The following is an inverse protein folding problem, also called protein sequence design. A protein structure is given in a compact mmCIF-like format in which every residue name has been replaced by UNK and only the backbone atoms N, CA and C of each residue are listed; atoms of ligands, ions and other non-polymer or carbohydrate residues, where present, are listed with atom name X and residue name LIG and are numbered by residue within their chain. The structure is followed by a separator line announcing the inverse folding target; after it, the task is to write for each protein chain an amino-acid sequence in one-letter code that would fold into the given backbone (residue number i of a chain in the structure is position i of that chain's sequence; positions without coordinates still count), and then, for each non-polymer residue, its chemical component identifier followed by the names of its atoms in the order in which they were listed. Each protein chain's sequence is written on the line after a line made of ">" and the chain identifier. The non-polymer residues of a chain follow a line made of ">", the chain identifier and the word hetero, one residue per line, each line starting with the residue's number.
data_IF_708921792420
#
_entry.id   IF_708921792420
#
_cell.length_a   1.000
_cell.length_b   1.000
_cell.length_c   1.000
_cell.angle_alpha   90.00
_cell.angle_beta   90.00
_cell.angle_gamma   90.00
#
_symmetry.space_group_name_H-M   'P 1'
#
loop_
_entity.id
_entity.type
_entity.pdbx_description
1 polymer ?
#
# COMPACT_ATOMS: atom_id res chain seq x y z
N UNK A 1 -5.56 17.19 -14.16
CA UNK A 1 -6.81 17.49 -14.47
C UNK A 1 -7.78 17.65 -12.90
N UNK A 2 -8.53 18.48 -13.15
CA UNK A 2 -9.12 19.03 -11.79
C UNK A 2 -10.39 18.04 -11.28
N UNK A 3 -10.50 17.20 -10.51
CA UNK A 3 -11.33 16.33 -9.58
C UNK A 3 -12.56 17.61 -9.05
N UNK A 4 -13.81 16.47 -9.70
CA UNK A 4 -15.21 16.96 -8.67
C UNK A 4 -15.46 16.34 -7.64
N UNK A 5 -16.72 16.55 -7.01
CA UNK A 5 -17.15 16.09 -6.00
C UNK A 5 -18.00 15.02 -6.38
N UNK A 6 -18.37 14.49 -7.71
CA UNK A 6 -19.25 13.46 -7.92
C UNK A 6 -17.70 12.25 -8.36
N UNK A 7 -16.35 12.71 -8.68
CA UNK A 7 -15.19 12.30 -8.87
C UNK A 7 -14.72 11.31 -7.94
N UNK A 8 -14.44 12.21 -6.18
CA UNK A 8 -14.63 11.79 -5.31
C UNK A 8 -15.42 10.63 -4.67
N UNK A 9 -16.65 11.07 -5.30
CA UNK A 9 -18.09 9.88 -4.64
C UNK A 9 -17.86 8.95 -5.61
N UNK A 10 -17.40 8.46 -6.78
CA UNK A 10 -17.25 7.46 -7.77
C UNK A 10 -15.87 6.42 -6.81
N UNK A 11 -15.28 7.19 -6.82
CA UNK A 11 -13.43 6.34 -6.20
C UNK A 11 -13.91 6.16 -4.72
N UNK A 12 -14.41 6.64 -3.58
CA UNK A 12 -14.94 6.31 -2.49
C UNK A 12 -16.12 5.34 -2.66
N UNK A 13 -16.77 4.83 -3.25
CA UNK A 13 -17.55 3.46 -3.41
C UNK A 13 -16.36 2.78 -4.29
N UNK A 14 -15.90 3.05 -5.07
CA UNK A 14 -14.85 1.77 -5.73
C UNK A 14 -13.47 1.16 -4.92
N UNK A 15 -13.29 2.24 -3.90
CA UNK A 15 -12.47 2.26 -2.69
C UNK A 15 -13.01 0.92 -1.81
N UNK A 16 -14.25 1.17 -1.08
CA UNK A 16 -15.29 -0.25 -0.58
C UNK A 16 -15.43 -1.02 -1.52
N UNK A 17 -16.00 -0.94 -2.78
CA UNK A 17 -16.28 -2.08 -3.41
C UNK A 17 -15.80 -2.12 -4.77
N UNK A 18 -14.57 -2.23 -5.28
CA UNK A 18 -13.97 -2.64 -7.01
C UNK A 18 -14.59 -3.45 -7.88
N UNK A 19 -15.60 -4.63 -7.02
CA UNK A 19 -16.47 -5.39 -7.92
C UNK A 19 -17.78 -4.74 -8.24
N UNK A 20 -18.27 -3.36 -7.77
CA UNK A 20 -19.48 -2.97 -8.31
C UNK A 20 -19.54 -2.60 -9.86
N UNK A 21 -21.33 -3.24 -10.08
CA UNK A 21 -21.46 -2.90 -11.28
C UNK A 21 -21.45 -1.59 -12.09
N UNK A 22 -21.00 -1.36 -13.24
CA UNK A 22 -21.37 0.25 -13.55
C UNK A 22 -22.58 1.31 -13.18
N UNK A 23 -23.30 -0.02 -13.43
CA UNK A 23 -24.92 0.45 -13.55
C UNK A 23 -25.34 0.99 -11.88
N UNK A 24 -24.79 -0.40 -11.11
CA UNK A 24 -25.04 0.09 -9.53
C UNK A 24 -24.32 1.38 -9.32
N UNK A 25 -23.12 1.17 -9.70
CA UNK A 25 -22.39 2.45 -9.34
C UNK A 25 -22.83 4.13 -9.77
N UNK A 26 -23.74 3.79 -11.18
CA UNK A 26 -24.15 5.14 -11.81
C UNK A 26 -25.15 5.39 -10.74
N UNK A 27 -26.01 4.62 -10.57
CA UNK A 27 -26.93 4.87 -9.51
C UNK A 27 -26.52 5.44 -8.17
N UNK A 28 -25.64 5.10 -7.42
CA UNK A 28 -25.23 5.51 -6.04
C UNK A 28 -24.67 6.98 -6.33
N UNK A 29 -23.75 7.19 -7.08
CA UNK A 29 -23.37 8.71 -7.27
C UNK A 29 -24.31 9.46 -8.29
N UNK A 30 -25.56 9.31 -8.27
CA UNK A 30 -26.87 10.01 -8.95
C UNK A 30 -26.32 10.37 -10.64
N UNK A 31 -25.64 9.36 -11.16
CA UNK A 31 -25.20 9.46 -12.79
C UNK A 31 -26.08 8.56 -13.50
N UNK A 32 -26.23 8.68 -14.71
CA UNK A 32 -26.91 7.36 -16.07
C UNK A 32 -25.12 6.72 -16.19
N UNK A 33 -25.95 5.15 -16.50
CA UNK A 33 -24.12 4.82 -16.86
C UNK A 33 -23.12 5.14 -17.57
N UNK A 34 -23.51 5.62 -18.95
CA UNK A 34 -22.61 5.98 -19.49
C UNK A 34 -21.69 7.14 -19.63
N UNK A 35 -22.59 8.48 -18.61
CA UNK A 35 -21.39 9.08 -18.29
C UNK A 35 -20.98 8.90 -16.99
N UNK A 36 -20.97 7.81 -16.40
CA UNK A 36 -20.41 7.10 -14.47
C UNK A 36 -18.97 6.77 -15.56
N UNK A 37 -19.46 5.68 -16.38
CA UNK A 37 -18.16 4.96 -17.30
C UNK A 37 -17.58 5.80 -17.79
N UNK A 38 -17.75 6.77 -18.22
CA UNK A 38 -16.73 7.86 -18.85
C UNK A 38 -15.57 8.18 -18.19
N UNK A 39 -16.41 8.48 -16.70
CA UNK A 39 -15.73 9.44 -16.02
C UNK A 39 -14.87 8.50 -14.73
N UNK A 40 -15.16 6.90 -14.96
CA UNK A 40 -14.42 6.09 -14.72
C UNK A 40 -13.16 5.98 -15.51
N UNK A 41 -13.40 5.67 -16.89
CA UNK A 41 -12.22 5.24 -17.45
C UNK A 41 -11.07 6.89 -17.46
N UNK A 42 -11.98 7.56 -17.19
CA UNK A 42 -11.21 9.46 -17.13
C UNK A 42 -10.43 9.03 -16.05
N UNK A 43 -10.64 8.51 -15.14
CA UNK A 43 -10.00 8.60 -13.80
C UNK A 43 -8.87 7.59 -13.41
N UNK A 44 -8.59 6.35 -14.14
CA UNK A 44 -8.17 5.59 -14.94
C UNK A 44 -6.95 5.83 -15.48
N UNK A 45 -7.21 6.69 -16.76
CA UNK A 45 -6.61 7.15 -17.22
C UNK A 45 -5.54 8.04 -16.28
N UNK A 46 -5.99 8.75 -15.56
CA UNK A 46 -5.31 10.45 -14.96
C UNK A 46 -4.49 9.63 -13.95
N UNK A 47 -4.57 8.43 -14.09
CA UNK A 47 -3.95 7.72 -12.55
C UNK A 47 -4.55 7.61 -10.93
N UNK A 48 -5.67 8.03 -10.85
CA UNK A 48 -6.59 8.53 -9.85
C UNK A 48 -6.99 6.98 -9.53
N UNK A 49 -7.23 6.03 -9.74
CA UNK A 49 -7.63 4.65 -9.79
C UNK A 49 -6.15 3.82 -10.69
N UNK A 50 -5.62 3.34 -9.59
CA UNK A 50 -4.14 2.57 -9.99
C UNK A 50 -4.45 0.84 -10.08
N UNK A 51 -5.61 0.49 -10.25
CA UNK A 51 -5.51 -0.87 -9.77
C UNK A 51 -7.14 -1.38 -9.08
N UNK A 52 -7.35 -2.24 -9.15
CA UNK A 52 -8.20 -3.17 -8.72
C UNK A 52 -8.00 -4.54 -8.09
N UNK A 53 -8.19 -4.65 -6.60
CA UNK A 53 -7.44 -5.85 -5.69
C UNK A 53 -8.92 -6.46 -4.99
N UNK A 54 -8.39 -8.15 -4.66
CA UNK A 54 -9.15 -8.53 -3.66
C UNK A 54 -8.29 -8.34 -2.63
N UNK A 55 -9.15 -7.85 -0.98
CA UNK A 55 -8.70 -8.49 0.12
C UNK A 55 -8.97 -10.03 0.81
N UNK A 56 -7.81 -10.54 0.70
CA UNK A 56 -7.30 -11.91 0.89
C UNK A 56 -7.31 -11.91 2.16
N UNK A 57 -8.10 -12.95 3.12
CA UNK A 57 -7.78 -13.44 4.60
C UNK A 57 -6.14 -14.22 4.58
N UNK A 58 -5.31 -13.87 4.61
CA UNK A 58 -3.94 -14.25 5.00
C UNK A 58 -3.52 -15.44 5.73
N UNK A 59 -5.39 -15.38 6.74
CA UNK A 59 -5.26 -16.61 8.11
C UNK A 59 -5.57 -17.50 7.51
N UNK A 60 -6.76 -17.78 6.59
CA UNK A 60 -7.42 -18.59 6.03
C UNK A 60 -5.96 -19.42 4.99
N UNK A 61 -5.03 -18.50 4.51
CA UNK A 61 -4.63 -19.49 3.72
C UNK A 61 -3.28 -20.34 4.12
N UNK A 62 -2.55 -19.33 5.57
CA UNK A 62 -1.82 -20.64 6.04
C UNK A 62 -1.22 -19.62 7.20
N UNK A 63 -0.17 -20.44 7.69
CA UNK A 63 0.33 -19.29 8.87
C UNK A 63 1.31 -18.51 8.44
N UNK A 64 1.17 -17.59 8.46
CA UNK A 64 1.93 -16.24 8.27
C UNK A 64 2.53 -15.36 9.19
N UNK A 65 3.73 -15.22 9.32
CA UNK A 65 4.36 -13.76 9.70
C UNK A 65 4.61 -12.41 8.97
N UNK A 66 3.89 -11.91 9.76
CA UNK A 66 3.91 -10.16 9.21
C UNK A 66 5.24 -9.55 10.51
N UNK A 67 5.60 -8.50 9.23
CA UNK A 67 6.80 -8.24 10.15
C UNK A 67 7.17 -6.70 10.24
N UNK A 68 7.05 -5.50 10.90
CA UNK A 68 7.35 -4.41 10.25
C UNK A 68 9.13 -4.39 10.56
N UNK A 69 10.03 -3.80 9.46
CA UNK A 69 11.16 -3.39 10.02
C UNK A 69 11.59 -1.79 10.10
N UNK A 70 11.90 -1.31 10.70
CA UNK A 70 12.67 0.00 10.38
C UNK A 70 14.31 -0.25 10.37
N UNK A 71 14.47 0.60 8.75
CA UNK A 71 15.53 0.86 8.40
C UNK A 71 16.40 2.22 8.43
N UNK A 72 17.61 2.24 9.11
CA UNK A 72 18.59 2.94 8.60
C UNK A 72 20.12 3.03 8.07
N UNK A 73 19.75 3.60 7.24
CA UNK A 73 20.89 3.91 6.14
C UNK A 73 22.13 4.33 6.76
N UNK A 74 23.52 3.84 6.63
CA UNK A 74 24.98 4.56 6.84
C UNK A 74 24.80 6.27 6.05
N UNK A 75 24.35 6.45 5.12
CA UNK A 75 23.99 7.90 4.27
C UNK A 75 22.77 7.83 3.62
N UNK A 76 22.58 9.42 3.22
CA UNK A 76 20.79 9.35 3.01
C UNK A 76 21.20 9.84 2.02
N UNK A 77 22.42 9.66 0.79
CA UNK A 77 22.88 10.51 -0.21
C UNK A 77 21.70 9.81 -1.25
N UNK A 78 21.46 10.50 -2.29
CA UNK A 78 20.84 9.96 -3.57
C UNK A 78 21.14 8.83 -4.49
N UNK A 79 22.11 8.55 -4.21
CA UNK A 79 23.27 7.39 -4.58
C UNK A 79 22.78 6.24 -3.93
N UNK A 80 22.85 5.86 -2.75
CA UNK A 80 22.96 5.19 -1.31
C UNK A 80 21.40 4.67 -1.28
N UNK A 81 20.59 5.94 -1.71
CA UNK A 81 18.95 5.63 -1.38
C UNK A 81 18.47 4.63 -2.89
N UNK A 82 19.23 5.34 -4.20
CA UNK A 82 18.66 4.47 -4.87
C UNK A 82 19.26 3.59 -5.40
N UNK A 83 20.21 3.03 -4.67
CA UNK A 83 20.48 1.22 -4.92
C UNK A 83 20.06 0.76 -3.72
N UNK A 84 20.01 1.63 -2.60
CA UNK A 84 18.89 0.78 -1.54
C UNK A 84 17.38 0.26 -1.76
N UNK A 85 16.44 1.05 -2.75
CA UNK A 85 14.94 1.10 -3.29
C UNK A 85 15.35 0.34 -4.40
N UNK A 86 16.71 -0.07 -5.38
CA UNK A 86 16.65 -1.14 -5.67
C UNK A 86 16.78 -2.59 -5.89
N UNK A 87 17.44 -2.35 -4.57
CA UNK A 87 17.64 -4.00 -4.08
C UNK A 87 16.47 -4.77 -3.10
N UNK A 88 15.34 -3.83 -2.24
CA UNK A 88 14.25 -3.58 -2.41
C UNK A 88 13.07 -4.24 -3.29
N UNK A 89 13.23 -3.94 -4.75
CA UNK A 89 12.74 -4.44 -5.39
C UNK A 89 12.79 -5.74 -5.47
N UNK A 90 13.90 -6.22 -5.16
CA UNK A 90 13.83 -8.07 -5.15
C UNK A 90 13.66 -8.40 -4.49
N UNK A 91 12.95 -8.45 -3.38
CA UNK A 91 12.59 -8.81 -2.47
C UNK A 91 11.17 -9.24 -2.65
N UNK A 92 10.75 -10.61 -2.21
CA UNK A 92 9.64 -11.12 -2.58
C UNK A 92 8.46 -11.40 -2.09
N UNK A 93 9.08 -10.66 -0.49
CA UNK A 93 8.54 -10.98 0.69
C UNK A 93 8.36 -9.62 1.34
N UNK A 94 8.81 -8.40 0.77
CA UNK A 94 8.32 -6.95 0.93
C UNK A 94 7.07 -6.79 0.04
N UNK A 95 5.86 -6.18 1.38
CA UNK A 95 4.24 -6.44 0.67
C UNK A 95 4.58 -4.43 0.71
N UNK A 96 5.51 -3.77 1.14
CA UNK A 96 4.94 -2.42 1.52
C UNK A 96 6.26 -1.58 2.33
N UNK A 97 6.44 -0.74 1.40
CA UNK A 97 7.82 0.01 2.09
C UNK A 97 7.44 1.94 1.43
N UNK A 98 7.49 2.55 2.90
CA UNK A 98 7.40 3.80 3.03
C UNK A 98 9.01 4.47 3.21
N UNK A 99 9.18 5.26 2.48
CA UNK A 99 10.43 6.01 3.16
C UNK A 99 9.90 7.47 4.12
N UNK A 100 10.44 7.31 4.94
CA UNK A 100 9.97 8.47 6.31
C UNK A 100 11.14 9.03 6.65
N UNK A 101 10.57 9.98 7.43
CA UNK A 101 11.04 11.48 8.09
C UNK A 101 11.06 11.10 9.77
N UNK A 102 12.32 11.12 10.43
CA UNK A 102 12.79 10.77 12.08
C UNK A 102 13.88 9.85 11.97
N UNK A 103 13.87 9.15 12.89
CA UNK A 103 15.01 8.58 13.52
C UNK A 103 15.60 7.09 12.46
N UNK A 104 14.42 6.57 11.51
CA UNK A 104 15.09 5.45 10.83
C UNK A 104 14.46 6.49 8.86
N UNK A 105 15.05 5.63 8.25
CA UNK A 105 14.99 6.23 6.65
C UNK A 105 13.82 5.42 5.95
N UNK A 106 13.05 4.40 6.46
CA UNK A 106 12.48 3.44 6.08
C UNK A 106 12.08 2.89 6.79
N UNK A 107 10.45 2.50 6.62
CA UNK A 107 9.43 1.23 7.33
C UNK A 107 9.16 0.22 6.46
N UNK A 108 9.33 -0.81 6.19
CA UNK A 108 9.43 -2.20 5.73
C UNK A 108 8.53 -2.97 5.91
N UNK A 109 6.84 -3.69 5.41
CA UNK A 109 5.98 -4.32 5.88
C UNK A 109 6.25 -5.60 4.97
N UNK A 110 6.73 -6.74 5.93
CA UNK A 110 7.22 -7.75 5.21
C UNK A 110 6.16 -8.91 5.58
N UNK A 111 5.99 -9.79 4.74
CA UNK A 111 5.02 -11.04 4.82
C UNK A 111 6.09 -12.53 4.66
N UNK A 112 6.38 -12.88 5.94
CA UNK A 112 6.94 -14.45 5.92
C UNK A 112 6.53 -15.51 6.10
N UNK A 113 6.93 -17.15 5.78
CA UNK A 113 6.31 -17.87 6.09
C UNK A 113 7.06 -18.45 7.60
N UNK A 114 7.62 -17.85 8.17
CA UNK A 114 8.82 -18.44 9.29
C UNK A 114 9.15 -17.17 10.09
N UNK A 115 9.57 -17.35 11.14
CA UNK A 115 10.64 -16.30 11.78
C UNK A 115 12.00 -16.66 11.34
N UNK A 116 12.33 -17.81 10.98
CA UNK A 116 13.62 -18.41 10.49
C UNK A 116 13.74 -17.40 9.29
N UNK A 117 12.26 -17.76 8.26
CA UNK A 117 12.26 -17.19 6.79
C UNK A 117 12.68 -15.65 6.74
N UNK A 118 11.86 -15.02 7.81
CA UNK A 118 12.42 -13.27 8.04
C UNK A 118 13.76 -13.29 8.65
N UNK A 119 14.84 -14.13 9.17
CA UNK A 119 15.97 -13.92 9.31
C UNK A 119 16.79 -13.84 8.01
N UNK A 120 16.74 -14.41 7.35
CA UNK A 120 17.12 -14.65 5.96
C UNK A 120 16.72 -13.10 5.38
N UNK A 121 15.39 -13.48 5.22
CA UNK A 121 14.98 -12.46 3.98
C UNK A 121 16.01 -10.66 4.92
N UNK A 122 15.58 -10.44 6.29
CA UNK A 122 16.02 -9.38 6.82
C UNK A 122 17.63 -9.11 6.09
N UNK A 123 18.70 -10.38 6.45
CA UNK A 123 20.17 -10.42 6.14
C UNK A 123 20.45 -10.74 4.87
N UNK A 124 20.06 -10.98 3.70
CA UNK A 124 19.70 -10.52 2.38
C UNK A 124 19.59 -8.83 2.56
N UNK A 125 18.74 -8.33 3.05
CA UNK A 125 18.81 -6.95 2.88
C UNK A 125 19.58 -5.94 3.48
N UNK A 126 19.96 -6.49 4.94
CA UNK A 126 21.08 -5.49 5.66
C UNK A 126 22.68 -6.12 4.61
N UNK A 127 22.92 -7.12 4.66
CA UNK A 127 24.09 -7.81 4.75
C UNK A 127 24.52 -7.52 2.96
N UNK A 128 23.82 -8.06 2.28
CA UNK A 128 24.12 -7.69 0.89
C UNK A 128 23.81 -6.41 0.14
N UNK A 129 23.26 -5.85 1.19
CA UNK A 129 23.44 -4.38 0.85
C UNK A 129 24.70 -3.27 0.82
N UNK A 130 24.95 -4.11 2.24
CA UNK A 130 26.20 -2.89 2.82
C UNK A 130 25.84 -1.44 3.06
N UNK A 131 24.36 -1.48 3.06
CA UNK A 131 24.01 0.01 2.92
C UNK A 131 23.10 0.83 4.16
N UNK A 132 22.67 -0.41 5.18
CA UNK A 132 22.28 -0.20 6.20
C UNK A 132 23.01 0.00 7.50
N UNK A 133 22.71 1.04 7.92
CA UNK A 133 23.34 1.06 9.61
C UNK A 133 23.02 0.38 10.81
N UNK A 134 21.60 0.89 11.17
CA UNK A 134 20.80 0.31 11.86
C UNK A 134 19.29 -0.88 11.24
N UNK A 135 18.84 -1.39 11.81
CA UNK A 135 17.56 -2.21 11.60
C UNK A 135 16.69 -2.20 13.04
N UNK A 136 15.28 -2.27 13.06
CA UNK A 136 14.60 -2.60 14.20
C UNK A 136 13.93 -3.64 13.61
N UNK A 137 13.00 -5.02 14.43
CA UNK A 137 12.49 -5.73 13.64
C UNK A 137 11.00 -5.69 14.67
N UNK A 138 9.54 -5.51 14.21
CA UNK A 138 8.60 -5.80 14.82
C UNK A 138 7.70 -6.55 14.63
N UNK A 139 7.56 -8.08 15.35
CA UNK A 139 6.64 -8.74 15.29
C UNK A 139 4.95 -8.30 15.41
N UNK A 140 4.15 -9.07 14.38
CA UNK A 140 3.06 -8.49 14.45
C UNK A 140 2.44 -9.41 15.26
N UNK A 141 2.20 -9.49 16.75
CA UNK A 141 1.21 -10.19 17.55
C UNK A 141 -0.26 -10.58 17.11
N UNK A 142 -0.87 -9.40 16.75
CA UNK A 142 -2.32 -9.18 16.78
C UNK A 142 -2.38 -8.68 15.44
N UNK A 143 -3.29 -8.77 14.25
CA UNK A 143 -4.01 -7.28 13.58
C UNK A 143 -5.30 -7.35 13.81
N UNK A 144 -5.99 -6.16 13.62
CA UNK A 144 -7.53 -6.00 13.69
C UNK A 144 -7.66 -5.21 12.58
N UNK A 145 -9.05 -5.37 12.33
CA UNK A 145 -9.65 -4.38 11.03
C UNK A 145 -10.40 -3.32 11.81
N UNK A 146 -9.73 -2.04 11.67
CA UNK A 146 -10.88 -0.70 12.16
C UNK A 146 -11.90 -0.50 11.30
N UNK A 147 -12.54 -1.20 10.44
CA UNK A 147 -13.65 -1.66 9.77
C UNK A 147 -13.81 -0.73 8.41
N UNK A 148 -14.86 -0.79 7.99
CA UNK A 148 -14.91 -0.29 6.28
C UNK A 148 -14.51 1.43 6.12
N UNK A 149 -13.36 1.77 6.39
CA UNK A 149 -13.53 3.61 6.24
C UNK A 149 -12.76 3.53 4.97
N UNK A 150 -13.55 4.27 4.39
CA UNK A 150 -12.86 5.16 3.18
C UNK A 150 -12.01 6.11 3.25
N UNK A 151 -10.87 6.21 3.10
CA UNK A 151 -10.02 7.41 3.16
C UNK A 151 -10.60 8.76 2.51
N UNK A 152 -11.10 8.23 0.91
CA UNK A 152 -11.81 9.46 0.90
C UNK A 152 -12.79 10.43 1.01
N UNK A 153 -13.27 9.76 1.91
CA UNK A 153 -14.03 10.52 3.68
C UNK A 153 -13.55 11.75 4.05
N UNK A 154 -12.13 11.64 4.03
CA UNK A 154 -10.69 12.43 4.72
C UNK A 154 -10.90 13.46 3.86
N UNK A 155 -10.85 13.06 2.51
CA UNK A 155 -10.47 14.72 1.52
C UNK A 155 -11.81 15.61 1.43
N UNK A 156 -13.27 14.56 1.50
CA UNK A 156 -14.08 15.29 1.41
C UNK A 156 -14.71 16.58 2.39
N UNK A 157 -14.41 16.37 3.76
CA UNK A 157 -14.95 16.89 5.19
C UNK A 157 -14.31 18.41 4.45
N UNK A 158 -14.87 19.50 3.84
CA UNK A 158 -14.56 20.76 4.50
C UNK A 158 -13.93 21.53 5.72
N UNK A 159 -12.47 21.95 5.84
CA UNK A 159 -12.43 22.62 6.97
C UNK A 159 -12.84 23.56 7.36
#
# INVERSE_FOLDING_TARGET
>A
MKLDGTDLRIMSVLERNGRITNSLLAEMVGLSPSPCLTRVDRLERGGYITGYGARINLAAVGELVTVFAEITLHDRRMATVSRFEQKLKTIDELCECARVSGDCDYILKLLTRSVSHYCETIMKIVEESGLVDRYFSYFVVRSFDPGDRGFLDLVQTPD
#
